data_IF_914173044177
#
_entry.id   IF_914173044177
#
_cell.length_a   1.000
_cell.length_b   1.000
_cell.length_c   1.000
_cell.angle_alpha   90.00
_cell.angle_beta   90.00
_cell.angle_gamma   90.00
#
_symmetry.space_group_name_H-M   'P 1'
#
loop_
_entity.id
_entity.type
_entity.pdbx_description
1 polymer ?
#
# COMPACT_ATOMS: atom_id res chain seq x y z
N UNK A 1 -7.17 22.49 43.80
CA UNK A 1 -6.59 23.38 42.53
C UNK A 1 -7.38 24.24 42.22
N UNK A 2 -6.98 25.75 42.92
CA UNK A 2 -8.34 26.05 41.79
C UNK A 2 -7.45 27.73 41.35
N UNK A 3 -7.92 27.31 39.79
CA UNK A 3 -7.29 28.09 38.93
C UNK A 3 -8.15 29.61 38.65
N UNK A 4 -7.14 30.73 39.24
CA UNK A 4 -7.85 31.86 38.92
C UNK A 4 -7.99 32.24 37.47
N UNK A 5 -8.68 31.76 36.83
CA UNK A 5 -8.73 32.87 35.37
C UNK A 5 -9.64 34.01 35.53
N UNK A 6 -9.29 34.52 34.96
CA UNK A 6 -10.18 36.38 34.72
C UNK A 6 -10.86 36.61 33.92
N UNK A 7 -11.68 37.13 33.62
CA UNK A 7 -12.23 37.49 33.01
C UNK A 7 -12.16 37.81 31.51
N UNK A 8 -11.15 38.32 31.45
CA UNK A 8 -10.41 39.11 30.42
C UNK A 8 -9.22 38.18 29.51
N UNK A 9 -9.29 36.89 30.03
CA UNK A 9 -8.46 35.75 29.87
C UNK A 9 -9.96 34.83 28.61
N UNK A 10 -10.87 34.97 29.23
CA UNK A 10 -11.82 33.88 28.25
C UNK A 10 -12.78 35.03 27.58
N UNK A 11 -12.81 36.59 27.83
CA UNK A 11 -12.53 37.43 26.30
C UNK A 11 -11.90 36.87 25.00
N UNK A 12 -10.57 37.01 25.61
CA UNK A 12 -9.75 36.94 24.58
C UNK A 12 -9.22 35.25 23.91
N UNK A 13 -10.02 34.19 24.48
CA UNK A 13 -9.66 33.20 24.09
C UNK A 13 -11.34 32.74 23.31
N UNK A 14 -12.90 33.54 23.95
CA UNK A 14 -13.30 33.41 22.79
C UNK A 14 -13.45 34.53 21.35
N UNK A 15 -12.60 35.64 21.46
CA UNK A 15 -12.31 35.68 20.04
C UNK A 15 -11.51 35.57 19.01
N UNK A 16 -10.38 34.72 19.42
CA UNK A 16 -9.97 33.18 18.93
C UNK A 16 -10.77 32.37 18.04
N UNK A 17 -11.85 32.14 18.98
CA UNK A 17 -12.58 31.31 18.54
C UNK A 17 -13.71 31.68 17.53
N UNK A 18 -13.78 32.98 17.39
CA UNK A 18 -14.81 33.42 16.67
C UNK A 18 -14.60 33.53 14.77
N UNK A 19 -13.05 33.09 14.56
CA UNK A 19 -12.69 33.05 13.33
C UNK A 19 -12.42 32.13 13.15
N UNK A 20 -12.10 30.85 13.48
CA UNK A 20 -11.80 29.24 13.64
C UNK A 20 -12.94 28.05 13.42
N UNK A 21 -12.31 27.67 12.26
CA UNK A 21 -13.44 26.54 11.93
C UNK A 21 -13.31 25.18 12.53
N UNK A 22 -13.91 24.92 13.69
CA UNK A 22 -14.03 24.02 14.92
C UNK A 22 -14.24 23.03 14.40
N UNK A 23 -13.26 21.88 14.09
CA UNK A 23 -13.09 20.40 13.61
C UNK A 23 -13.39 19.53 14.88
N UNK A 24 -14.32 19.22 14.83
CA UNK A 24 -13.74 17.17 16.07
C UNK A 24 -12.14 16.59 14.91
N UNK A 25 -11.12 17.13 15.77
CA UNK A 25 -9.91 16.61 15.21
C UNK A 25 -9.38 17.14 14.08
N UNK A 26 -9.08 18.24 14.09
CA UNK A 26 -7.82 18.63 12.37
C UNK A 26 -6.68 19.65 12.96
N UNK A 27 -5.80 19.14 12.73
CA UNK A 27 -4.51 19.76 12.96
C UNK A 27 -4.48 20.88 12.61
N UNK A 28 -4.35 22.31 13.27
CA UNK A 28 -4.48 23.63 13.02
C UNK A 28 -3.25 23.94 12.20
N UNK A 29 -2.46 23.81 10.84
CA UNK A 29 -1.73 23.87 10.47
C UNK A 29 -1.44 25.14 10.29
N UNK A 30 -1.78 26.67 11.00
CA UNK A 30 -1.52 27.86 11.15
C UNK A 30 -0.77 28.11 12.57
N UNK A 31 -0.89 26.88 13.29
CA UNK A 31 0.09 26.97 14.23
C UNK A 31 1.37 25.93 14.15
N UNK A 32 1.97 25.59 13.26
CA UNK A 32 2.98 24.99 12.75
C UNK A 32 4.04 25.90 12.62
N UNK A 33 5.40 26.00 13.17
CA UNK A 33 6.19 26.66 12.92
C UNK A 33 6.43 27.04 11.30
N UNK A 34 6.30 28.19 11.10
CA UNK A 34 6.60 28.50 9.47
C UNK A 34 8.48 27.64 9.52
N UNK A 35 8.75 26.59 8.79
CA UNK A 35 9.87 26.31 8.07
C UNK A 35 9.87 26.70 6.79
N UNK A 36 9.77 27.96 6.55
CA UNK A 36 10.27 28.68 5.26
C UNK A 36 11.78 27.31 4.73
N UNK A 37 11.76 26.52 4.66
CA UNK A 37 12.38 25.95 3.26
C UNK A 37 11.39 26.01 1.62
N UNK A 38 11.72 27.19 1.45
CA UNK A 38 11.48 27.34 -0.08
C UNK A 38 12.24 26.02 -1.17
N UNK A 39 11.66 25.19 -0.90
CA UNK A 39 11.97 24.39 -2.01
C UNK A 39 10.04 23.69 -1.63
N UNK A 40 9.20 24.29 -2.67
CA UNK A 40 8.42 23.81 -3.00
C UNK A 40 8.54 22.59 -3.48
N UNK A 41 8.96 21.56 -3.10
CA UNK A 41 8.96 19.71 -3.68
C UNK A 41 7.48 19.66 -3.60
N UNK A 42 6.94 20.05 -4.60
CA UNK A 42 5.64 19.48 -5.37
C UNK A 42 5.94 17.72 -4.36
N UNK A 43 4.73 17.93 -3.76
CA UNK A 43 4.06 16.32 -3.07
C UNK A 43 3.75 15.86 -4.05
N UNK A 44 4.03 15.96 -5.57
CA UNK A 44 4.45 14.86 -5.76
C UNK A 44 5.43 14.18 -5.03
N UNK A 45 5.82 14.11 -4.13
CA UNK A 45 6.06 12.41 -3.44
C UNK A 45 5.31 11.52 -4.63
N UNK A 46 5.56 11.17 -5.55
CA UNK A 46 5.25 9.97 -6.49
C UNK A 46 4.46 9.02 -5.46
N UNK A 47 2.91 9.30 -5.46
CA UNK A 47 2.38 8.05 -4.66
C UNK A 47 2.21 7.39 -6.50
N UNK A 48 3.13 6.62 -6.49
CA UNK A 48 2.85 5.20 -7.52
C UNK A 48 1.62 4.82 -7.53
N UNK A 49 0.45 5.94 -7.48
CA UNK A 49 -1.00 5.20 -7.43
C UNK A 49 -0.88 3.98 -8.84
N UNK A 50 0.19 4.11 -9.15
CA UNK A 50 -0.32 2.92 -10.52
C UNK A 50 0.77 1.79 -9.77
N UNK A 51 -0.37 0.65 -9.43
CA UNK A 51 0.26 -0.64 -8.71
C UNK A 51 1.33 -1.22 -9.39
N UNK A 52 2.17 -1.74 -8.92
CA UNK A 52 3.42 -2.45 -9.69
C UNK A 52 2.61 -3.59 -10.26
N UNK A 53 3.51 -3.63 -11.75
CA UNK A 53 3.20 -5.04 -12.60
C UNK A 53 3.60 -6.11 -12.06
N UNK A 54 4.31 -6.21 -11.01
CA UNK A 54 4.59 -7.02 -10.47
C UNK A 54 3.61 -7.85 -9.52
N UNK A 55 2.78 -7.04 -8.94
CA UNK A 55 1.57 -7.34 -7.72
C UNK A 55 0.53 -8.79 -8.33
N UNK A 56 0.04 -8.28 -9.17
CA UNK A 56 -0.84 -9.50 -10.30
C UNK A 56 -0.03 -10.68 -10.93
N UNK A 57 1.27 -10.40 -11.14
CA UNK A 57 2.13 -11.88 -11.25
C UNK A 57 2.67 -12.02 -9.85
N UNK A 58 2.57 -11.56 -9.43
CA UNK A 58 2.93 -12.67 -7.78
C UNK A 58 2.14 -13.55 -7.36
N UNK A 59 0.52 -12.72 -7.46
CA UNK A 59 -0.55 -13.28 -6.87
C UNK A 59 -0.29 -14.66 -8.30
N UNK A 60 -0.84 -14.72 -9.23
CA UNK A 60 -0.46 -15.81 -10.31
C UNK A 60 -0.03 -17.00 -10.34
N UNK A 61 1.40 -16.28 -10.22
CA UNK A 61 2.95 -17.26 -10.43
C UNK A 61 3.23 -18.26 -8.46
N UNK A 62 2.33 -17.57 -7.38
CA UNK A 62 1.94 -18.04 -6.06
C UNK A 62 1.22 -19.08 -5.79
N UNK A 63 -0.13 -18.67 -6.54
CA UNK A 63 -1.07 -20.01 -6.93
C UNK A 63 -1.03 -20.86 -7.23
N UNK A 64 -0.25 -20.50 -8.74
CA UNK A 64 0.06 -21.48 -9.68
C UNK A 64 1.32 -22.47 -8.59
N UNK A 65 2.87 -22.24 -7.95
CA UNK A 65 3.11 -23.03 -7.26
C UNK A 65 2.50 -23.52 -6.41
N UNK A 66 1.50 -22.86 -5.50
CA UNK A 66 0.48 -23.60 -4.46
C UNK A 66 -0.29 -24.85 -5.54
N UNK A 67 -0.23 -25.39 -6.61
CA UNK A 67 -1.19 -25.46 -7.88
C UNK A 67 -2.58 -25.46 -7.22
N UNK A 68 -2.95 -24.29 -6.90
CA UNK A 68 -4.51 -23.59 -6.68
C UNK A 68 -5.37 -23.00 -8.07
N UNK A 69 -6.34 -23.61 -8.32
CA UNK A 69 -7.56 -23.14 -9.28
C UNK A 69 -7.19 -22.01 -8.75
N UNK A 70 -7.71 -21.07 -9.99
CA UNK A 70 -8.13 -19.76 -9.71
C UNK A 70 -9.61 -19.54 -8.39
N UNK A 71 -10.41 -20.72 -8.67
CA UNK A 71 -11.77 -20.78 -7.69
C UNK A 71 -11.32 -20.94 -5.99
N UNK A 72 -10.44 -22.04 -6.16
CA UNK A 72 -9.78 -22.53 -5.01
C UNK A 72 -9.07 -21.30 -4.04
N UNK A 73 -8.03 -20.25 -4.93
CA UNK A 73 -7.78 -19.04 -4.23
C UNK A 73 -8.98 -18.37 -3.99
N UNK A 74 -9.83 -17.93 -4.39
CA UNK A 74 -10.40 -16.73 -4.34
C UNK A 74 -11.57 -17.14 -3.20
N UNK A 75 -11.94 -19.34 -3.04
CA UNK A 75 -12.35 -19.03 -1.90
C UNK A 75 -11.74 -19.22 -0.76
N UNK A 76 -10.72 -19.74 -0.37
CA UNK A 76 -9.37 -19.44 0.29
C UNK A 76 -9.47 -17.88 1.27
N UNK A 77 -9.28 -17.08 0.09
CA UNK A 77 -8.78 -15.33 0.61
C UNK A 77 -10.87 -15.13 0.59
N UNK A 78 -11.35 -15.76 0.38
CA UNK A 78 -12.99 -14.82 0.77
C UNK A 78 -13.08 -13.83 -0.15
N UNK A 79 -12.41 -13.79 -1.76
CA UNK A 79 -12.77 -12.74 -2.57
C UNK A 79 -13.59 -13.33 -3.53
N UNK A 80 -14.55 -12.71 -4.74
CA UNK A 80 -14.74 -12.52 -5.48
C UNK A 80 -14.07 -12.92 -6.63
N UNK A 81 -14.19 -14.22 -7.60
CA UNK A 81 -13.07 -14.98 -8.56
C UNK A 81 -13.06 -14.26 -9.43
N UNK A 82 -14.43 -13.12 -10.19
CA UNK A 82 -13.73 -11.81 -11.29
C UNK A 82 -12.98 -10.85 -10.41
N UNK A 83 -12.81 -10.59 -9.38
CA UNK A 83 -11.95 -9.60 -8.66
C UNK A 83 -9.98 -10.05 -9.04
N UNK A 84 -10.19 -11.70 -8.61
CA UNK A 84 -9.06 -12.98 -8.65
C UNK A 84 -8.39 -12.15 -9.92
N UNK A 85 -9.49 -12.25 -10.80
CA UNK A 85 -8.75 -12.28 -12.51
C UNK A 85 -8.50 -11.05 -12.87
N UNK A 86 -9.07 -10.40 -12.42
CA UNK A 86 -8.92 -8.91 -12.58
C UNK A 86 -7.10 -8.46 -12.23
N UNK A 87 -7.39 -8.81 -10.88
CA UNK A 87 -5.82 -8.74 -9.91
C UNK A 87 -4.86 -9.86 -10.73
N UNK A 88 -5.64 -10.96 -11.35
CA UNK A 88 -3.97 -11.41 -11.89
C UNK A 88 -3.47 -11.12 -13.32
N UNK A 89 -4.60 -10.36 -13.82
CA UNK A 89 -5.00 -10.31 -15.31
C UNK A 89 -4.27 -8.44 -16.05
N UNK A 90 -4.79 -7.28 -14.99
CA UNK A 90 -5.31 -6.53 -15.02
C UNK A 90 -4.36 -5.48 -14.93
N UNK A 91 -2.58 -5.14 -15.32
CA UNK A 91 -1.91 -4.43 -14.24
C UNK A 91 -2.12 -3.59 -13.93
N UNK A 92 -3.04 -2.60 -13.98
CA UNK A 92 -3.76 -1.50 -13.73
C UNK A 92 -4.61 -1.27 -12.67
N UNK A 93 -5.47 -2.59 -12.41
CA UNK A 93 -6.03 -3.07 -11.48
C UNK A 93 -5.43 -2.71 -9.78
N UNK A 94 -5.87 -1.90 -9.40
CA UNK A 94 -5.85 -1.58 -7.67
C UNK A 94 -6.72 -2.29 -6.90
N UNK A 95 -7.17 -3.56 -6.19
CA UNK A 95 -7.45 -4.31 -5.21
C UNK A 95 -7.48 -3.29 -3.78
N UNK A 96 -8.62 -3.64 -3.05
CA UNK A 96 -9.16 -2.90 -1.87
C UNK A 96 -7.90 -3.53 -1.00
N UNK A 97 -7.27 -2.67 0.25
CA UNK A 97 -6.65 -3.15 1.34
C UNK A 97 -7.23 -4.46 1.93
N UNK A 98 -8.30 -4.38 1.83
CA UNK A 98 -8.92 -6.07 2.73
C UNK A 98 -8.75 -7.11 1.86
N UNK A 99 -8.81 -7.09 0.56
CA UNK A 99 -8.44 -7.58 -0.44
C UNK A 99 -7.25 -8.27 -0.54
N UNK A 100 -6.42 -7.44 -0.49
CA UNK A 100 -4.46 -6.87 -0.15
C UNK A 100 -4.18 -8.33 0.69
N UNK A 101 -4.76 -7.66 1.99
CA UNK A 101 -4.51 -8.46 3.61
C UNK A 101 -4.87 -10.15 3.11
N UNK A 102 -6.44 -10.48 2.84
CA UNK A 102 -7.05 -11.46 2.24
C UNK A 102 -5.73 -12.68 1.39
N UNK A 103 -5.60 -11.77 0.51
CA UNK A 103 -4.65 -12.94 -0.24
C UNK A 103 -3.31 -12.75 0.38
N UNK A 104 -2.65 -11.76 1.25
CA UNK A 104 -1.04 -12.35 1.91
C UNK A 104 -1.68 -13.27 2.48
N UNK A 105 -2.95 -13.29 3.49
CA UNK A 105 -2.69 -14.60 4.23
C UNK A 105 -3.02 -15.19 3.78
N UNK A 106 -3.58 -16.02 2.34
CA UNK A 106 -4.51 -17.06 1.79
C UNK A 106 -2.83 -17.47 1.09
N UNK A 107 -1.77 -16.58 0.60
CA UNK A 107 -0.98 -16.91 -0.25
C UNK A 107 0.71 -17.02 0.53
N UNK A 108 0.08 -17.01 2.30
CA UNK A 108 1.70 -17.13 3.15
C UNK A 108 2.69 -16.04 2.79
N UNK A 109 2.26 -14.62 2.66
CA UNK A 109 3.05 -13.72 2.38
C UNK A 109 3.09 -12.45 2.76
N UNK A 110 4.01 -11.91 3.12
CA UNK A 110 4.19 -10.62 4.26
C UNK A 110 2.91 -9.71 3.64
N UNK A 111 2.15 -9.61 4.94
CA UNK A 111 0.51 -8.19 4.61
C UNK A 111 1.26 -6.68 4.04
N UNK A 112 2.67 -6.21 4.58
CA UNK A 112 2.69 -4.74 4.45
C UNK A 112 3.71 -4.56 3.05
N UNK A 113 4.30 -5.87 2.55
CA UNK A 113 4.88 -5.99 1.31
C UNK A 113 3.82 -5.85 0.18
N UNK A 114 2.66 -6.80 0.60
CA UNK A 114 1.67 -6.66 -0.48
C UNK A 114 1.12 -5.83 -0.69
N UNK A 115 0.99 -4.81 0.54
CA UNK A 115 -0.03 -3.68 0.41
C UNK A 115 0.87 -2.42 -0.28
N UNK A 116 2.03 -2.75 -0.38
CA UNK A 116 3.05 -1.73 -0.76
C UNK A 116 3.05 -1.87 -1.97
N UNK A 117 3.02 -3.09 -2.30
CA UNK A 117 3.45 -3.62 -3.90
C UNK A 117 1.78 -3.10 -4.82
N UNK A 118 0.67 -3.65 -3.72
CA UNK A 118 -0.83 -3.33 -4.59
C UNK A 118 -1.25 -1.83 -4.77
N UNK A 119 -0.03 -0.74 -4.44
CA UNK A 119 -0.02 0.86 -4.42
C UNK A 119 -0.72 0.97 -3.10
N UNK A 120 -1.32 0.53 -2.60
CA UNK A 120 -1.88 0.48 -1.18
C UNK A 120 -1.65 1.71 -0.28
N UNK A 121 0.05 1.37 -0.04
CA UNK A 121 0.80 2.45 1.06
C UNK A 121 2.25 2.49 0.16
N UNK A 122 2.14 4.10 0.46
CA UNK A 122 3.27 4.47 -0.22
C UNK A 122 4.86 3.64 0.16
N UNK A 123 5.08 3.25 -0.87
CA UNK A 123 6.80 2.77 -0.97
C UNK A 123 8.15 3.47 -0.44
N UNK A 124 8.13 2.86 1.12
CA UNK A 124 9.40 3.24 1.65
C UNK A 124 10.62 3.51 1.64
N UNK A 125 10.38 2.06 1.09
CA UNK A 125 11.81 1.24 0.83
C UNK A 125 12.06 1.34 -1.16
N UNK A 126 12.50 2.07 -1.65
CA UNK A 126 12.76 2.35 -2.99
C UNK A 126 13.52 0.88 -3.74
N UNK A 127 14.33 0.20 -3.05
CA UNK A 127 14.77 -1.13 -3.46
C UNK A 127 13.71 -2.27 -3.63
N UNK A 128 12.45 -1.92 -2.93
CA UNK A 128 11.01 -2.75 -3.18
C UNK A 128 10.46 -2.72 -4.43
N UNK A 129 10.49 -1.56 -5.17
CA UNK A 129 10.35 -0.96 -6.51
C UNK A 129 11.11 -1.76 -7.69
N UNK A 130 12.22 -1.68 -7.29
CA UNK A 130 13.49 -2.05 -8.15
C UNK A 130 13.12 -3.54 -8.31
N UNK A 131 13.45 -4.29 -7.30
CA UNK A 131 13.03 -5.57 -7.15
C UNK A 131 12.09 -6.43 -7.64
N UNK A 132 10.73 -5.35 -7.58
CA UNK A 132 9.61 -6.05 -8.13
C UNK A 132 9.78 -5.57 -10.13
N UNK A 133 10.22 -4.83 -10.48
CA UNK A 133 10.67 -4.53 -11.64
C UNK A 133 11.53 -5.38 -12.38
N UNK A 134 12.43 -6.09 -11.53
CA UNK A 134 13.05 -6.91 -11.99
C UNK A 134 12.60 -8.24 -12.07
N UNK A 135 11.46 -8.78 -11.48
CA UNK A 135 10.94 -9.72 -10.80
C UNK A 135 9.94 -10.09 -12.19
N UNK A 136 9.29 -8.67 -12.07
CA UNK A 136 8.27 -8.86 -13.81
C UNK A 136 9.35 -8.97 -15.15
N UNK A 137 10.70 -8.76 -15.23
CA UNK A 137 10.88 -9.04 -16.35
C UNK A 137 11.32 -9.95 -16.78
N UNK A 138 11.46 -11.10 -15.77
CA UNK A 138 12.09 -12.02 -15.54
C UNK A 138 10.73 -13.56 -15.70
N UNK A 139 9.98 -12.69 -15.48
CA UNK A 139 8.74 -13.79 -15.30
C UNK A 139 7.57 -14.15 -15.90
N UNK A 140 7.80 -13.16 -17.43
CA UNK A 140 6.86 -13.17 -18.37
C UNK A 140 6.72 -14.28 -19.37
N UNK A 141 7.36 -15.00 -18.70
CA UNK A 141 6.98 -16.69 -19.62
C UNK A 141 5.68 -17.62 -19.56
N UNK A 142 5.33 -18.08 -20.52
CA UNK A 142 3.34 -18.12 -20.40
C UNK A 142 3.48 -19.76 -20.68
N UNK A 143 4.72 -20.56 -20.37
CA UNK A 143 4.16 -22.02 -20.25
C UNK A 143 4.52 -22.57 -18.33
N UNK A 144 4.33 -23.49 -18.77
CA UNK A 144 4.93 -24.73 -16.87
C UNK A 144 5.86 -23.79 -16.39
N UNK A 145 5.73 -23.74 -15.04
CA UNK A 145 6.37 -22.76 -14.53
C UNK A 145 7.63 -22.93 -14.52
N UNK A 146 8.75 -21.65 -15.39
CA UNK A 146 9.81 -22.37 -16.05
C UNK A 146 11.00 -22.46 -14.75
N UNK A 147 12.12 -22.64 -14.92
CA UNK A 147 13.16 -23.41 -13.68
C UNK A 147 13.91 -21.65 -13.47
N UNK A 148 13.31 -20.65 -14.33
CA UNK A 148 13.96 -19.45 -14.15
C UNK A 148 12.79 -18.54 -13.54
N UNK A 149 11.49 -18.74 -13.51
CA UNK A 149 10.35 -18.08 -13.20
C UNK A 149 10.55 -18.78 -11.63
N UNK A 150 10.34 -19.68 -11.32
CA UNK A 150 10.58 -20.48 -10.12
C UNK A 150 11.25 -19.88 -9.14
N UNK A 151 12.98 -19.95 -10.17
CA UNK A 151 13.66 -18.96 -9.01
C UNK A 151 13.59 -17.39 -8.60
N UNK A 152 13.07 -17.24 -9.65
CA UNK A 152 12.28 -15.78 -9.69
C UNK A 152 11.84 -15.09 -8.61
N UNK A 153 11.07 -16.18 -8.21
CA UNK A 153 9.59 -16.13 -7.53
C UNK A 153 10.53 -16.41 -5.76
N UNK A 154 11.30 -17.42 -5.83
CA UNK A 154 12.14 -17.98 -4.29
C UNK A 154 12.60 -16.78 -4.07
N UNK A 155 13.45 -16.08 -4.92
CA UNK A 155 14.12 -14.98 -4.53
C UNK A 155 13.64 -13.94 -4.27
N UNK A 156 12.51 -13.41 -4.73
CA UNK A 156 11.70 -12.44 -4.58
C UNK A 156 10.85 -12.75 -3.29
N UNK A 157 10.41 -14.01 -3.20
CA UNK A 157 9.59 -14.17 -2.03
C UNK A 157 10.48 -14.09 -0.52
N UNK A 158 11.91 -14.94 -0.66
CA UNK A 158 12.69 -14.23 0.36
C UNK A 158 13.19 -12.90 0.18
N UNK A 159 12.90 -12.11 -0.29
CA UNK A 159 13.50 -10.72 -0.42
C UNK A 159 12.25 -9.90 0.65
N UNK A 160 11.05 -10.72 0.06
CA UNK A 160 9.99 -9.75 1.00
C UNK A 160 10.02 -10.35 2.51
N UNK A 161 10.40 -11.99 2.93
CA UNK A 161 10.28 -11.88 4.29
C UNK A 161 12.10 -12.00 5.04
N UNK A 162 13.33 -11.15 4.57
CA UNK A 162 14.17 -11.09 5.11
C UNK A 162 13.93 -9.63 5.74
N UNK A 163 13.09 -8.58 5.85
CA UNK A 163 12.89 -7.91 6.18
C UNK A 163 11.42 -6.91 6.56
#
# INVERSE_FOLDING_TARGET
MKMNLSVDWFRRRAALDDKAEVSAGTLDLNRLPATRSSNVVSMQGAVNENPSPAFGLLVNLRRRKKGLRIEALAKAARIDVTELIEIERNLNYVPEPRTVYQLANALQLPSDRMLELSGNLTVRDSSLGQEAVRFAARSESVEKLSKEESRALEEFVKFLSEK
#
